data_IF_951956985209
#
_entry.id   IF_951956985209
#
_cell.length_a   1.000
_cell.length_b   1.000
_cell.length_c   1.000
_cell.angle_alpha   90.00
_cell.angle_beta   90.00
_cell.angle_gamma   90.00
#
_symmetry.space_group_name_H-M   'P 1'
#
loop_
_entity.id
_entity.type
_entity.pdbx_description
1 polymer ?
#
# COMPACT_ATOMS: atom_id res chain seq x y z
N UNK A 1 -2.47 6.31 16.52
CA UNK A 1 -2.72 6.50 15.58
C UNK A 1 -4.30 5.58 15.30
N UNK A 2 -5.09 6.20 14.36
CA UNK A 2 -6.05 5.68 13.90
C UNK A 2 -5.88 5.02 13.04
N UNK A 3 -6.03 3.71 12.66
CA UNK A 3 -5.68 2.76 11.02
C UNK A 3 -6.54 3.08 10.80
N UNK A 4 -7.21 4.06 10.02
CA UNK A 4 -8.10 4.62 9.13
C UNK A 4 -8.11 3.27 8.04
N UNK A 5 -9.40 2.57 7.95
CA UNK A 5 -9.98 2.01 6.38
C UNK A 5 -9.33 2.77 5.11
N UNK A 6 -8.10 3.06 5.02
CA UNK A 6 -7.57 4.06 3.68
C UNK A 6 -7.71 3.62 2.61
N UNK A 7 -8.85 4.27 1.47
CA UNK A 7 -8.81 3.77 0.16
C UNK A 7 -7.63 4.03 -0.62
N UNK A 8 -6.12 3.78 0.03
CA UNK A 8 -5.01 4.63 -0.87
C UNK A 8 -4.67 3.00 -1.76
N UNK A 9 -5.41 1.88 -1.58
CA UNK A 9 -4.96 0.94 -2.56
C UNK A 9 -5.70 1.12 -3.68
N UNK A 10 -6.63 1.70 -3.76
CA UNK A 10 -7.52 1.84 -5.03
C UNK A 10 -7.29 2.89 -5.87
N UNK A 11 -6.64 4.15 -4.47
CA UNK A 11 -6.37 5.38 -5.73
C UNK A 11 -5.25 5.09 -6.06
N UNK A 12 -4.01 4.31 -5.20
CA UNK A 12 -2.78 4.00 -5.86
C UNK A 12 -2.74 3.31 -6.90
N UNK A 13 -3.64 2.33 -7.46
CA UNK A 13 -3.75 1.49 -8.47
C UNK A 13 -4.37 2.26 -9.83
N UNK A 14 -5.69 3.45 -9.62
CA UNK A 14 -5.60 3.59 -10.59
C UNK A 14 -5.44 5.08 -11.17
N UNK A 15 -4.42 5.98 -10.01
CA UNK A 15 -3.24 6.61 -10.63
C UNK A 15 -2.02 5.88 -11.52
N UNK A 16 -1.69 4.85 -10.70
CA UNK A 16 -0.45 4.19 -11.51
C UNK A 16 -0.78 3.65 -12.90
N UNK A 17 -2.50 3.47 -12.63
CA UNK A 17 -3.19 2.79 -14.24
C UNK A 17 -3.18 3.69 -15.46
N UNK A 18 -3.78 5.31 -15.08
CA UNK A 18 -3.57 6.60 -15.46
C UNK A 18 -2.22 7.03 -15.98
N UNK A 19 -1.60 6.90 -14.75
CA UNK A 19 -0.12 7.76 -15.23
C UNK A 19 0.83 6.20 -16.21
N UNK A 20 0.41 5.27 -16.17
CA UNK A 20 0.75 4.17 -16.62
C UNK A 20 2.91 4.00 -16.50
N UNK A 21 2.25 4.57 -14.65
CA UNK A 21 3.86 3.39 -14.02
C UNK A 21 3.19 1.97 -13.73
N UNK A 22 4.91 1.45 -14.50
CA UNK A 22 4.56 0.25 -13.63
C UNK A 22 4.99 -0.08 -12.33
N UNK A 23 4.02 -1.11 -11.85
CA UNK A 23 3.35 -1.45 -10.41
C UNK A 23 3.83 -2.95 -10.28
N UNK A 24 4.52 -3.62 -9.12
CA UNK A 24 4.41 -5.01 -9.18
C UNK A 24 4.17 -5.01 -7.31
N UNK A 25 3.61 -6.02 -6.93
CA UNK A 25 3.19 -6.29 -5.61
C UNK A 25 4.19 -7.50 -4.86
N UNK A 26 4.54 -7.48 -3.69
CA UNK A 26 4.96 -8.77 -3.14
C UNK A 26 4.53 -8.89 -1.58
N UNK A 27 3.99 -10.19 -1.23
CA UNK A 27 3.19 -10.12 -0.18
C UNK A 27 3.88 -11.75 0.47
N UNK A 28 4.27 -11.41 2.00
CA UNK A 28 5.06 -12.10 2.01
C UNK A 28 4.26 -12.26 3.72
N UNK A 29 3.92 -13.63 4.02
CA UNK A 29 3.71 -13.86 5.49
C UNK A 29 4.74 -14.03 6.21
N UNK A 30 5.46 -13.32 7.16
CA UNK A 30 6.27 -13.70 7.72
C UNK A 30 6.82 -13.37 9.27
N UNK A 31 7.55 -12.87 10.14
CA UNK A 31 7.42 -13.12 11.29
C UNK A 31 8.11 -14.21 12.55
N UNK A 32 8.67 -13.51 13.59
CA UNK A 32 9.19 -14.47 14.56
C UNK A 32 7.71 -15.24 15.21
N UNK A 33 7.81 -16.90 15.30
CA UNK A 33 6.49 -17.70 15.55
C UNK A 33 5.56 -17.26 16.69
N UNK A 34 5.99 -16.32 17.46
CA UNK A 34 4.90 -15.48 18.17
C UNK A 34 4.49 -14.52 17.92
N UNK A 35 4.88 -13.95 17.10
CA UNK A 35 4.26 -12.42 16.29
C UNK A 35 4.54 -12.37 14.85
N UNK A 36 3.61 -13.53 14.30
CA UNK A 36 3.39 -13.67 12.47
C UNK A 36 2.58 -11.98 12.16
N UNK A 37 3.55 -11.50 11.32
CA UNK A 37 2.91 -10.64 10.49
C UNK A 37 2.69 -10.68 8.77
N UNK A 38 1.66 -10.10 8.41
CA UNK A 38 1.95 -9.37 6.92
C UNK A 38 2.91 -8.71 6.53
N UNK A 39 3.74 -8.95 5.51
CA UNK A 39 4.28 -7.90 5.00
C UNK A 39 3.83 -7.69 3.51
N UNK A 40 3.37 -6.38 3.09
CA UNK A 40 3.31 -6.19 1.57
C UNK A 40 3.76 -5.71 1.40
N UNK A 41 4.46 -5.52 0.08
CA UNK A 41 5.58 -4.59 -0.74
C UNK A 41 5.16 -4.26 -1.88
N UNK A 42 4.57 -2.40 -2.22
CA UNK A 42 4.60 -2.16 -3.64
C UNK A 42 6.17 -1.31 -3.79
N UNK A 43 6.54 -1.72 -5.06
CA UNK A 43 7.20 -1.30 -5.91
C UNK A 43 7.05 -0.83 -7.21
N UNK A 44 7.10 0.34 -7.88
CA UNK A 44 6.41 1.47 -8.54
C UNK A 44 8.03 2.06 -9.40
N UNK A 45 8.18 1.33 -10.89
CA UNK A 45 8.84 1.80 -11.51
C UNK A 45 8.71 3.52 -12.44
N UNK A 46 9.41 4.09 -11.77
CA UNK A 46 9.47 5.82 -12.52
C UNK A 46 10.11 5.42 -14.03
N UNK A 47 8.81 5.78 -14.96
CA UNK A 47 9.57 5.81 -16.34
C UNK A 47 10.58 7.02 -16.78
N UNK A 48 10.14 7.83 -15.98
CA UNK A 48 11.07 9.68 -16.15
C UNK A 48 12.45 9.27 -16.04
N UNK A 49 12.61 7.95 -14.61
CA UNK A 49 13.70 8.36 -13.74
C UNK A 49 14.30 6.37 -13.78
N UNK A 50 15.35 5.93 -14.14
CA UNK A 50 15.91 4.67 -13.38
C UNK A 50 15.65 4.54 -12.45
N UNK A 51 15.08 4.85 -11.70
CA UNK A 51 14.62 4.90 -10.01
C UNK A 51 13.39 3.74 -9.88
N UNK A 52 13.77 2.45 -8.99
CA UNK A 52 12.87 2.06 -8.36
C UNK A 52 12.33 2.36 -6.96
N UNK A 53 11.21 2.57 -6.69
CA UNK A 53 10.77 2.93 -5.43
C UNK A 53 10.03 1.43 -4.41
N UNK A 54 10.80 1.21 -3.48
CA UNK A 54 9.81 0.17 -3.07
C UNK A 54 9.45 0.80 -1.64
N UNK A 55 8.00 0.49 -1.58
CA UNK A 55 6.91 1.16 -0.01
C UNK A 55 6.24 -0.28 0.60
N UNK A 56 6.76 -0.63 2.12
CA UNK A 56 6.55 -1.96 2.88
C UNK A 56 5.33 -1.34 3.52
N UNK A 57 4.33 -2.35 4.14
CA UNK A 57 2.72 -2.15 4.91
C UNK A 57 3.66 -3.23 5.54
N UNK A 58 3.78 -3.48 7.18
CA UNK A 58 3.60 -4.28 8.64
C UNK A 58 2.45 -4.42 8.88
N UNK A 59 1.63 -5.51 8.95
CA UNK A 59 0.60 -5.63 9.83
C UNK A 59 0.88 -6.86 10.75
N UNK A 60 1.04 -6.50 12.36
CA UNK A 60 0.93 -7.89 12.54
C UNK A 60 -0.41 -9.31 12.43
N UNK A 61 -1.11 -9.61 13.03
CA UNK A 61 -2.27 -10.59 13.02
C UNK A 61 -3.26 -9.83 12.35
N UNK A 62 -3.22 -9.17 11.94
CA UNK A 62 -4.24 -8.59 11.05
C UNK A 62 -3.93 -8.99 9.29
N UNK A 63 -5.05 -8.80 8.36
CA UNK A 63 -5.21 -9.28 7.15
C UNK A 63 -4.26 -8.94 6.11
N UNK A 64 -3.83 -9.82 5.57
CA UNK A 64 -2.99 -9.01 3.94
C UNK A 64 -3.42 -7.60 3.20
N UNK A 65 -4.54 -7.29 3.41
CA UNK A 65 -5.56 -6.09 2.98
C UNK A 65 -4.84 -5.21 3.46
N UNK A 66 -4.70 -5.30 5.08
CA UNK A 66 -4.24 -4.38 5.76
C UNK A 66 -3.01 -4.06 5.73
N UNK A 67 -1.88 -4.89 5.29
CA UNK A 67 -0.38 -4.26 5.22
C UNK A 67 -0.40 -3.91 3.41
N UNK A 68 -1.21 -4.31 2.42
CA UNK A 68 -1.64 -3.70 1.16
C UNK A 68 -1.90 -2.46 1.26
N UNK A 69 -3.08 -2.03 2.01
CA UNK A 69 -3.25 -0.46 2.57
C UNK A 69 -2.17 0.47 2.54
N UNK A 70 -1.45 -0.26 4.31
CA UNK A 70 -0.46 0.87 4.37
C UNK A 70 0.69 0.88 3.48
N UNK A 71 1.10 -0.12 2.43
CA UNK A 71 2.07 -0.19 1.87
C UNK A 71 1.43 0.96 0.24
N UNK A 72 0.15 0.92 0.36
CA UNK A 72 -0.31 1.97 -0.68
C UNK A 72 -0.61 3.26 0.36
N UNK A 73 -0.46 3.59 1.31
CA UNK A 73 -0.88 4.63 1.63
C UNK A 73 1.03 5.55 1.88
N UNK A 74 1.74 4.93 2.15
CA UNK A 74 3.04 5.40 2.06
C UNK A 74 3.88 5.96 0.48
N UNK A 75 2.66 4.97 -0.70
CA UNK A 75 3.75 4.99 -2.00
C UNK A 75 2.32 6.51 -2.37
N UNK A 76 1.06 6.57 -1.76
CA UNK A 76 0.18 7.74 -1.99
C UNK A 76 1.18 9.17 -1.51
N UNK A 77 1.55 8.75 -0.36
CA UNK A 77 1.69 10.42 0.55
C UNK A 77 3.52 10.43 -0.54
N UNK A 78 4.51 10.11 -1.22
CA UNK A 78 5.43 10.09 -1.91
C UNK A 78 5.09 10.61 -2.97
N UNK A 79 3.93 10.32 -3.47
CA UNK A 79 3.52 10.45 -4.89
C UNK A 79 2.15 11.93 -4.50
N UNK A 80 2.36 12.61 -3.12
CA UNK A 80 1.34 13.49 -3.40
C UNK A 80 0.32 13.65 -3.25
N UNK A 81 -0.52 12.43 -3.55
CA UNK A 81 -2.12 11.91 -4.09
C UNK A 81 -2.69 12.55 -2.22
N UNK A 82 -3.99 12.65 -2.58
CA UNK A 82 -5.43 12.41 -1.83
C UNK A 82 -6.01 11.41 -1.57
N UNK A 83 -5.51 10.78 -0.50
CA UNK A 83 -6.57 10.04 -0.32
C UNK A 83 -7.80 10.04 0.11
N UNK A 84 -9.20 10.02 -0.37
CA UNK A 84 -10.09 9.98 0.23
C UNK A 84 -10.48 9.16 1.25
N UNK A 85 -10.81 10.23 2.32
CA UNK A 85 -10.96 9.12 3.37
C UNK A 85 -12.48 8.05 3.43
N UNK A 86 -11.95 6.89 3.49
CA UNK A 86 -13.24 5.97 3.72
C UNK A 86 -14.64 6.66 4.04
N UNK A 87 -15.75 6.75 3.01
CA UNK A 87 -17.18 6.65 3.32
C UNK A 87 -17.35 5.62 4.08
N UNK A 88 -17.67 5.91 5.81
CA UNK A 88 -18.34 4.74 6.35
C UNK A 88 -19.51 4.38 5.93
N UNK A 89 -19.87 3.76 5.49
CA UNK A 89 -21.38 2.75 4.98
C UNK A 89 -21.80 2.42 6.36
N UNK A 90 -22.53 3.28 6.84
CA UNK A 90 -23.13 2.75 8.10
C UNK A 90 -23.87 1.76 7.84
N UNK A 91 -24.19 0.75 8.69
CA UNK A 91 -24.42 -0.88 8.78
C UNK A 91 -24.83 -1.77 8.13
#
# INVERSE_FOLDING_TARGET
>A
MAVANSNSFPTLHDHCRVKKIPMSWTDVWNGPQDAPEWISTVTLFDASSPKVRHFTGHVGLKRKKDARNLAAERACEYLGLEVPASTSGSD
#
